data_IF_211783340581
#
_entry.id   IF_211783340581
#
_cell.length_a   1.000
_cell.length_b   1.000
_cell.length_c   1.000
_cell.angle_alpha   90.00
_cell.angle_beta   90.00
_cell.angle_gamma   90.00
#
_symmetry.space_group_name_H-M   'P 1'
#
loop_
_entity.id
_entity.type
_entity.pdbx_description
1 polymer ?
#
# COMPACT_ATOMS: atom_id res chain seq x y z
N UNK A 1 -16.35 16.03 -0.68
CA UNK A 1 -15.83 15.53 -2.20
C UNK A 1 -15.03 14.28 -1.65
N UNK A 2 -15.02 13.17 -1.97
CA UNK A 2 -13.77 12.12 -1.93
C UNK A 2 -12.87 12.15 -2.64
N UNK A 3 -11.42 12.12 -1.95
CA UNK A 3 -10.25 12.60 -2.40
C UNK A 3 -9.22 10.67 -2.24
N UNK A 4 -8.82 10.24 -3.41
CA UNK A 4 -8.21 9.45 -3.66
C UNK A 4 -6.89 9.58 -4.15
N UNK A 5 -6.39 8.45 -3.94
CA UNK A 5 -4.37 9.12 -4.45
C UNK A 5 -4.00 6.89 -4.63
N UNK A 6 -3.39 6.68 -5.02
CA UNK A 6 -2.43 5.27 -5.33
C UNK A 6 -0.84 5.64 -5.73
N UNK A 7 -0.09 5.49 -5.53
CA UNK A 7 1.12 5.49 -5.59
C UNK A 7 1.72 3.94 -5.58
N UNK A 8 2.66 3.39 -6.14
CA UNK A 8 3.00 2.14 -6.58
C UNK A 8 5.14 2.50 -6.78
N UNK A 9 6.07 2.04 -6.02
CA UNK A 9 7.08 2.07 -6.36
C UNK A 9 7.97 0.49 -5.99
N UNK A 10 8.80 0.30 -7.27
CA UNK A 10 9.58 -1.07 -7.28
C UNK A 10 10.77 -0.73 -7.41
N UNK A 11 11.46 -1.58 -6.50
CA UNK A 11 13.48 -2.07 -6.08
C UNK A 11 13.23 -2.97 -6.79
N UNK A 12 14.87 -3.08 -7.34
CA UNK A 12 14.92 -4.56 -7.63
C UNK A 12 16.32 -4.74 -7.19
N UNK A 13 17.08 -5.56 -6.66
CA UNK A 13 17.95 -5.52 -6.04
C UNK A 13 19.60 -5.81 -7.20
N UNK A 14 20.89 -5.00 -6.78
CA UNK A 14 21.67 -5.15 -8.18
C UNK A 14 21.46 -6.42 -8.72
N UNK A 15 21.74 -7.68 -8.25
CA UNK A 15 21.83 -8.93 -8.42
C UNK A 15 20.34 -9.72 -9.26
N UNK A 16 19.15 -8.68 -9.66
CA UNK A 16 17.95 -9.33 -9.74
C UNK A 16 17.31 -10.51 -9.65
N UNK A 17 17.83 -10.83 -8.35
CA UNK A 17 17.29 -11.98 -7.98
C UNK A 17 16.11 -11.42 -6.83
N UNK A 18 16.07 -10.07 -6.58
CA UNK A 18 14.58 -9.83 -5.39
C UNK A 18 14.15 -8.45 -5.77
N UNK A 19 13.05 -8.31 -5.93
CA UNK A 19 12.11 -7.88 -6.56
C UNK A 19 11.26 -7.39 -5.84
N UNK A 20 10.91 -6.07 -4.83
CA UNK A 20 9.97 -5.38 -4.19
C UNK A 20 8.88 -4.40 -4.79
N UNK A 21 8.19 -4.94 -4.32
CA UNK A 21 6.97 -3.81 -4.96
C UNK A 21 5.96 -3.11 -3.58
N UNK A 22 5.88 -2.15 -3.60
CA UNK A 22 5.14 -1.56 -2.74
C UNK A 22 4.02 -0.29 -3.38
N UNK A 23 2.83 -0.68 -3.18
CA UNK A 23 1.70 0.01 -3.06
C UNK A 23 1.36 0.69 -2.50
N UNK A 24 1.20 2.31 -2.52
CA UNK A 24 0.19 2.82 -1.10
C UNK A 24 -1.47 3.58 -1.71
N UNK A 25 -2.00 3.47 -1.73
CA UNK A 25 -3.41 4.11 -1.73
C UNK A 25 -4.16 4.55 -0.72
N UNK A 26 -5.04 5.27 -0.77
CA UNK A 26 -5.58 5.85 0.40
C UNK A 26 -7.55 6.65 -0.14
N UNK A 27 -7.70 6.67 0.68
CA UNK A 27 -9.20 7.47 0.21
C UNK A 27 -9.09 8.92 1.53
N UNK A 28 -9.82 9.66 0.94
CA UNK A 28 -9.81 10.09 2.25
C UNK A 28 -11.61 11.49 1.91
N UNK A 29 -12.50 11.25 2.73
CA UNK A 29 -13.99 11.71 3.50
C UNK A 29 -14.02 12.33 4.37
N UNK A 30 -14.79 13.40 4.67
CA UNK A 30 -15.03 14.29 5.69
C UNK A 30 -15.37 13.57 7.04
N UNK A 31 -16.09 12.15 6.96
CA UNK A 31 -16.02 11.63 7.82
C UNK A 31 -15.27 10.00 8.41
N UNK A 32 -14.58 10.08 7.18
CA UNK A 32 -13.59 8.59 7.39
C UNK A 32 -12.48 8.87 6.75
N UNK A 33 -11.26 8.42 6.37
CA UNK A 33 -10.21 8.27 6.52
C UNK A 33 -9.63 6.61 6.17
N UNK A 34 -9.17 6.57 4.88
CA UNK A 34 -8.56 5.04 4.75
C UNK A 34 -7.85 4.86 3.78
N UNK A 35 -6.18 4.05 4.34
CA UNK A 35 -5.13 3.73 3.93
C UNK A 35 -4.84 2.03 3.84
N UNK A 36 -4.55 1.96 2.54
CA UNK A 36 -3.95 0.46 2.33
C UNK A 36 -2.63 0.63 1.62
N UNK A 37 -1.72 -0.27 2.41
CA UNK A 37 -0.34 -0.34 2.03
C UNK A 37 -0.17 -2.25 1.87
N UNK A 38 0.25 -2.17 0.50
CA UNK A 38 0.86 -3.36 -0.12
C UNK A 38 2.07 -3.32 -0.30
N UNK A 39 2.67 -4.37 0.66
CA UNK A 39 4.30 -5.05 0.07
C UNK A 39 3.80 -6.20 -0.64
N UNK A 40 4.90 -6.31 -1.59
CA UNK A 40 5.07 -7.76 -2.13
C UNK A 40 6.51 -7.90 -2.49
N UNK A 41 6.99 -8.93 -2.38
CA UNK A 41 8.39 -9.47 -1.84
C UNK A 41 8.22 -10.77 -3.16
N UNK A 42 9.21 -10.57 -3.84
CA UNK A 42 9.93 -11.70 -4.42
C UNK A 42 10.91 -11.98 -4.53
N UNK A 43 11.34 -13.46 -4.32
CA UNK A 43 13.14 -13.50 -4.03
C UNK A 43 13.11 -15.13 -4.17
N UNK A 44 13.91 -15.08 -5.31
CA UNK A 44 13.92 -16.39 -6.04
C UNK A 44 12.89 -17.06 -6.66
N UNK A 45 11.67 -18.00 -6.04
CA UNK A 45 10.90 -18.11 -6.38
C UNK A 45 9.46 -18.65 -5.61
N UNK A 46 10.14 -17.52 -4.33
CA UNK A 46 9.01 -17.21 -3.38
C UNK A 46 8.51 -15.88 -3.40
N UNK A 47 7.83 -15.67 -3.38
CA UNK A 47 6.66 -14.45 -3.33
C UNK A 47 5.91 -14.59 -1.99
N UNK A 48 6.22 -13.11 -1.13
CA UNK A 48 5.43 -12.62 0.15
C UNK A 48 4.70 -11.42 -0.08
N UNK A 49 3.22 -11.37 0.15
CA UNK A 49 2.68 -10.04 -0.05
C UNK A 49 1.74 -10.17 1.12
N UNK A 50 2.18 -9.03 1.89
CA UNK A 50 1.54 -8.12 2.78
C UNK A 50 0.89 -7.16 2.29
N UNK A 51 -0.62 -7.01 3.30
CA UNK A 51 -1.34 -5.96 2.69
C UNK A 51 -1.67 -5.71 4.35
N UNK A 52 -1.61 -4.02 4.98
CA UNK A 52 -2.15 -3.51 5.82
C UNK A 52 -3.07 -2.22 5.34
N UNK A 53 -4.73 -2.43 5.53
CA UNK A 53 -5.34 -1.80 5.87
C UNK A 53 -5.83 -0.61 7.69
N UNK A 54 -5.48 0.10 7.57
CA UNK A 54 -5.87 1.37 8.29
C UNK A 54 -7.10 2.18 8.03
N UNK A 55 -8.31 2.16 8.75
CA UNK A 55 -9.49 3.39 8.82
C UNK A 55 -9.53 3.70 9.58
N UNK A 56 -9.76 4.85 9.54
CA UNK A 56 -9.85 6.31 11.07
C UNK A 56 -11.42 7.06 10.61
N UNK A 57 -11.78 6.76 11.68
CA UNK A 57 -13.19 6.96 11.34
C UNK A 57 -13.31 8.26 12.05
N UNK A 58 -13.51 9.78 11.73
CA UNK A 58 -13.71 10.90 12.88
C UNK A 58 -14.77 10.66 13.43
N UNK A 59 -14.96 10.81 14.78
CA UNK A 59 -16.43 10.49 15.72
C UNK A 59 -17.25 12.07 15.21
N UNK A 60 -17.93 11.63 14.96
CA UNK A 60 -19.01 12.69 14.86
C UNK A 60 -19.01 13.95 16.50
N UNK A 61 -18.86 14.83 16.21
CA UNK A 61 -19.03 15.72 17.24
C UNK A 61 -20.44 16.05 17.71
#
# INVERSE_FOLDING_TARGET
MKKEFSETKTVISPDGKTITTMTVSGSSETTENSSTVSTTFTASNTTTSTTTTTTVKNGEK
#
